data_IF_063560443436
#
_entry.id   IF_063560443436
#
_cell.length_a   1.000
_cell.length_b   1.000
_cell.length_c   1.000
_cell.angle_alpha   90.00
_cell.angle_beta   90.00
_cell.angle_gamma   90.00
#
_symmetry.space_group_name_H-M   'P 1'
#
loop_
_entity.id
_entity.type
_entity.pdbx_description
1 polymer ?
#
# COMPACT_ATOMS: atom_id res chain seq x y z
N UNK A 1 -21.40 1.21 19.50
CA UNK A 1 -19.71 1.30 20.06
C UNK A 1 -19.36 -0.46 20.21
N UNK A 2 -20.00 -1.27 19.25
CA UNK A 2 -19.51 -2.25 19.12
C UNK A 2 -17.80 -2.74 18.99
N UNK A 3 -17.65 -2.07 17.56
CA UNK A 3 -16.16 -2.31 17.58
C UNK A 3 -15.47 -1.58 18.37
N UNK A 4 -15.50 -0.51 19.60
CA UNK A 4 -14.81 -0.05 20.39
C UNK A 4 -14.50 -1.01 22.01
N UNK A 5 -15.43 -2.01 22.04
CA UNK A 5 -15.32 -3.04 22.99
C UNK A 5 -14.61 -4.40 22.74
N UNK A 6 -14.56 -4.45 21.54
CA UNK A 6 -14.25 -5.71 20.64
C UNK A 6 -12.79 -6.51 21.63
N UNK A 7 -12.00 -5.19 21.50
CA UNK A 7 -10.80 -5.56 23.00
C UNK A 7 -10.89 -6.36 23.73
N UNK A 8 -12.18 -6.40 24.61
CA UNK A 8 -12.94 -7.10 25.53
C UNK A 8 -13.13 -8.54 25.49
N UNK A 9 -13.66 -8.70 24.27
CA UNK A 9 -14.17 -10.01 24.04
C UNK A 9 -12.96 -10.88 23.39
N UNK A 10 -12.05 -9.96 22.56
CA UNK A 10 -10.58 -11.30 21.98
C UNK A 10 -9.54 -10.17 22.30
N UNK A 11 -8.59 -10.78 23.21
CA UNK A 11 -7.16 -10.42 23.39
C UNK A 11 -6.48 -10.30 21.94
N UNK A 12 -6.32 -10.60 21.43
CA UNK A 12 -5.71 -10.29 19.94
C UNK A 12 -6.04 -9.17 19.60
N UNK A 13 -7.32 -8.42 19.55
CA UNK A 13 -7.75 -7.32 19.39
C UNK A 13 -6.62 -6.23 19.95
N UNK A 14 -5.61 -5.19 19.33
CA UNK A 14 -5.09 -4.11 19.94
C UNK A 14 -6.24 -3.38 21.00
N UNK A 15 -5.92 -2.48 21.89
CA UNK A 15 -6.73 -1.31 22.58
C UNK A 15 -7.21 -0.13 21.65
N UNK A 16 -5.67 -0.26 21.05
CA UNK A 16 -5.58 1.06 20.15
C UNK A 16 -5.16 0.74 18.92
N UNK A 17 -5.31 2.01 18.36
CA UNK A 17 -5.04 2.01 16.56
C UNK A 17 -3.94 2.51 16.40
N UNK A 18 -3.13 2.96 16.91
CA UNK A 18 -1.73 3.20 16.52
C UNK A 18 -0.95 2.87 15.33
N UNK A 19 -0.94 1.59 15.12
CA UNK A 19 -0.94 0.61 13.67
C UNK A 19 -1.36 0.72 12.47
N UNK A 20 -2.60 1.47 12.32
CA UNK A 20 -3.54 1.92 11.03
C UNK A 20 -3.28 3.41 11.48
N UNK A 21 -3.04 3.92 12.61
CA UNK A 21 -2.93 5.52 12.57
C UNK A 21 -1.24 5.86 11.80
N UNK A 22 -0.75 4.96 11.86
CA UNK A 22 1.24 5.13 11.93
C UNK A 22 1.13 4.94 10.34
N UNK A 23 -0.13 3.60 9.59
CA UNK A 23 0.63 3.45 8.11
C UNK A 23 -0.75 4.39 7.43
N UNK A 24 -1.19 5.40 8.09
CA UNK A 24 -2.39 6.44 7.58
C UNK A 24 -1.16 7.71 7.49
N UNK A 25 -0.29 8.05 7.96
CA UNK A 25 0.28 8.89 8.76
C UNK A 25 0.82 9.30 7.48
N UNK A 26 1.53 8.69 6.63
CA UNK A 26 2.48 8.77 5.55
C UNK A 26 1.68 9.55 4.37
N UNK A 27 0.26 9.05 4.51
CA UNK A 27 -0.32 9.60 3.54
C UNK A 27 -1.04 10.74 3.70
N UNK A 28 -1.37 11.08 5.04
CA UNK A 28 -1.53 12.46 5.55
C UNK A 28 -0.46 13.53 5.44
N UNK A 29 0.78 12.67 5.20
CA UNK A 29 1.66 13.89 5.42
C UNK A 29 1.73 14.00 3.47
N UNK A 30 1.74 13.11 3.08
CA UNK A 30 1.84 13.59 1.64
C UNK A 30 0.40 13.99 0.92
N UNK A 31 -0.72 13.98 1.41
CA UNK A 31 -1.98 14.85 0.92
C UNK A 31 -1.52 15.82 0.15
N UNK A 32 -0.15 17.20 0.71
CA UNK A 32 0.02 18.29 0.93
C UNK A 32 0.76 18.56 -0.30
N UNK A 33 1.45 17.60 -0.77
CA UNK A 33 2.17 17.37 -1.99
C UNK A 33 1.37 16.34 -3.29
N UNK A 34 0.52 15.62 -3.10
CA UNK A 34 -0.19 15.06 -4.04
C UNK A 34 -1.20 16.04 -5.08
N UNK A 35 -0.84 17.18 -5.83
CA UNK A 35 -1.62 17.98 -6.59
C UNK A 35 -2.74 17.11 -7.63
N UNK A 36 -2.78 15.96 -7.62
CA UNK A 36 -3.57 15.53 -8.76
C UNK A 36 -4.83 14.84 -7.69
N UNK A 37 -4.52 14.91 -6.01
CA UNK A 37 -5.62 14.31 -5.33
C UNK A 37 -7.04 15.00 -5.28
N UNK A 38 -7.16 16.19 -6.52
CA UNK A 38 -8.63 16.98 -6.36
C UNK A 38 -9.96 16.18 -6.49
N UNK A 39 -9.78 14.90 -7.60
CA UNK A 39 -11.00 14.32 -7.85
C UNK A 39 -10.93 12.69 -7.22
N UNK A 40 -12.25 12.46 -6.85
CA UNK A 40 -11.94 11.10 -6.48
C UNK A 40 -11.58 9.96 -6.81
N UNK A 41 -11.82 10.00 -8.36
CA UNK A 41 -10.85 8.66 -9.02
C UNK A 41 -9.33 8.99 -8.96
N UNK A 42 -8.92 10.42 -9.32
CA UNK A 42 -7.06 10.34 -8.71
C UNK A 42 -7.30 10.00 -7.04
N UNK A 43 -8.19 10.20 -6.06
CA UNK A 43 -8.02 9.74 -5.32
C UNK A 43 -8.05 7.94 -4.55
N UNK A 44 -8.57 7.25 -5.24
CA UNK A 44 -8.67 5.92 -5.44
C UNK A 44 -7.84 4.96 -5.99
N UNK A 45 -7.02 5.79 -7.17
CA UNK A 45 -5.61 5.17 -7.94
C UNK A 45 -4.74 5.38 -6.39
N UNK A 46 -4.32 6.60 -6.35
CA UNK A 46 -3.47 6.82 -5.50
C UNK A 46 -3.47 5.93 -3.80
N UNK A 47 -4.32 5.65 -3.23
CA UNK A 47 -4.45 4.77 -2.27
C UNK A 47 -4.45 3.29 -2.84
N UNK A 48 -4.11 3.03 -4.05
CA UNK A 48 -4.27 1.39 -4.67
C UNK A 48 -2.45 1.76 -4.85
N UNK A 49 -1.93 2.49 -5.23
CA UNK A 49 -0.31 2.68 -5.51
C UNK A 49 -0.10 2.27 -4.23
N UNK A 50 -0.32 3.09 -3.24
CA UNK A 50 0.18 3.31 -1.86
C UNK A 50 -0.21 2.18 -1.30
N UNK A 51 -1.20 0.93 -1.29
CA UNK A 51 -1.61 -0.16 -0.76
C UNK A 51 -0.44 -1.23 -1.75
N UNK A 52 -0.05 -0.77 -2.89
CA UNK A 52 1.27 -1.78 -3.09
C UNK A 52 2.46 -1.51 -2.54
N UNK A 53 3.11 -0.12 -2.81
CA UNK A 53 4.24 0.41 -1.62
C UNK A 53 4.11 -0.36 -0.52
N UNK A 54 3.44 -0.42 -0.01
CA UNK A 54 3.46 -0.84 1.57
C UNK A 54 3.90 -2.62 1.84
N UNK A 55 2.54 -2.74 0.57
CA UNK A 55 2.69 -4.58 0.52
C UNK A 55 4.26 -4.62 0.01
N UNK A 56 5.13 -4.21 -0.55
CA UNK A 56 6.33 -3.78 -0.96
C UNK A 56 6.91 -3.92 0.39
N UNK A 57 6.85 -3.12 1.06
CA UNK A 57 8.40 -3.07 2.66
C UNK A 57 7.59 -3.96 3.58
N UNK A 58 6.61 -5.22 3.54
CA UNK A 58 5.68 -5.72 4.31
C UNK A 58 6.48 -7.10 3.79
N UNK A 59 6.60 -7.24 2.59
CA UNK A 59 7.59 -8.16 1.84
C UNK A 59 8.97 -8.07 1.74
N UNK A 60 9.67 -6.94 2.25
CA UNK A 60 10.80 -7.04 2.74
C UNK A 60 11.82 -6.59 0.99
N UNK A 61 10.43 -5.34 0.36
CA UNK A 61 11.36 -5.06 -0.95
C UNK A 61 11.98 -3.46 -0.07
N UNK A 62 12.58 -2.77 -1.29
CA UNK A 62 12.74 -1.40 -1.26
C UNK A 62 11.81 -1.05 -2.33
N UNK A 63 10.80 0.10 -1.86
CA UNK A 63 9.89 0.36 -2.71
C UNK A 63 9.94 1.01 -3.89
N UNK A 64 10.84 2.38 -3.49
CA UNK A 64 11.20 2.89 -4.83
C UNK A 64 12.04 1.92 -6.33
N UNK A 65 12.64 0.65 -5.44
CA UNK A 65 13.21 0.16 -7.05
C UNK A 65 12.32 -1.23 -7.28
N UNK A 66 11.60 -1.42 -6.60
CA UNK A 66 10.66 -2.03 -7.30
C UNK A 66 9.73 -1.47 -8.01
N UNK A 67 8.94 -0.43 -7.19
CA UNK A 67 8.01 0.40 -8.16
C UNK A 67 8.78 0.62 -9.68
N UNK A 68 9.94 1.59 -9.89
CA UNK A 68 10.47 2.16 -10.88
C UNK A 68 10.93 0.57 -11.87
N UNK A 69 11.35 -0.86 -11.44
CA UNK A 69 11.43 -1.68 -12.29
C UNK A 69 10.47 -2.68 -12.69
N UNK A 70 8.99 -2.56 -12.23
CA UNK A 70 7.58 -2.61 -12.35
C UNK A 70 7.68 -1.90 -13.44
N UNK A 71 7.43 -0.53 -13.42
CA UNK A 71 7.25 1.00 -14.30
C UNK A 71 7.97 0.62 -15.64
N UNK A 72 9.02 -0.01 -15.09
CA UNK A 72 10.24 -0.04 -17.04
C UNK A 72 9.66 -1.07 -17.82
N UNK A 73 9.21 -2.17 -17.13
CA UNK A 73 8.98 -3.26 -17.65
C UNK A 73 7.22 -3.58 -17.88
N UNK A 74 6.46 -2.56 -17.42
CA UNK A 74 5.06 -2.28 -17.74
C UNK A 74 4.21 -2.55 -19.60
N UNK A 75 5.09 -1.71 -19.85
CA UNK A 75 5.19 -1.15 -21.68
C UNK A 75 5.37 -2.17 -22.53
N UNK A 76 6.31 -3.63 -22.24
CA UNK A 76 6.23 -4.61 -22.53
C UNK A 76 5.73 -5.77 -22.32
N UNK A 77 5.30 -5.93 -21.34
CA UNK A 77 4.88 -6.84 -20.15
C UNK A 77 3.43 -7.61 -20.66
N UNK A 78 3.13 -8.47 -20.67
CA UNK A 78 1.77 -9.50 -21.52
C UNK A 78 0.65 -9.13 -20.06
N UNK A 79 -0.46 -8.67 -20.89
CA UNK A 79 -1.60 -8.72 -19.60
C UNK A 79 -2.03 -9.41 -18.95
N UNK A 80 -1.43 -11.13 -19.78
CA UNK A 80 -2.14 -11.87 -18.48
C UNK A 80 -1.19 -11.89 -17.97
N UNK A 81 0.12 -11.62 -17.46
CA UNK A 81 0.98 -12.27 -16.48
C UNK A 81 1.49 -10.97 -15.31
N UNK A 82 0.83 -9.97 -15.39
CA UNK A 82 1.11 -8.84 -14.71
C UNK A 82 0.84 -9.05 -12.84
N UNK A 83 0.11 -10.35 -12.56
CA UNK A 83 0.01 -10.85 -11.53
C UNK A 83 1.83 -10.92 -10.91
N UNK A 84 2.67 -11.40 -11.94
CA UNK A 84 4.24 -11.63 -11.91
C UNK A 84 4.61 -10.54 -11.12
N UNK A 85 4.29 -9.06 -11.79
CA UNK A 85 5.06 -7.84 -11.35
C UNK A 85 4.55 -7.17 -9.62
N UNK A 86 3.38 -7.80 -9.10
CA UNK A 86 3.33 -7.61 -7.53
C UNK A 86 4.32 -8.26 -6.58
N UNK A 87 4.30 -7.21 -6.24
CA UNK A 87 5.30 -7.57 -4.71
C UNK A 87 5.27 -8.32 -3.65
N UNK A 88 5.36 -9.67 -4.27
CA UNK A 88 5.43 -11.19 -3.85
C UNK A 88 6.79 -11.07 -2.75
N UNK A 89 6.94 -12.07 -1.87
CA UNK A 89 8.02 -12.43 -1.09
C UNK A 89 9.27 -13.07 -2.25
N UNK A 90 8.32 -13.98 -2.96
CA UNK A 90 9.36 -14.74 -4.18
C UNK A 90 9.78 -13.92 -5.19
N UNK A 91 8.71 -12.22 -5.56
CA UNK A 91 9.15 -11.83 -6.49
C UNK A 91 10.52 -11.52 -6.63
N UNK A 92 11.50 -11.60 -8.06
CA UNK A 92 13.06 -11.04 -8.00
C UNK A 92 13.34 -9.91 -8.03
N UNK A 93 12.17 -9.34 -8.56
CA UNK A 93 12.58 -7.65 -8.88
C UNK A 93 12.01 -6.85 -7.20
N UNK A 94 13.29 -6.82 -6.91
CA UNK A 94 13.76 -6.50 -5.42
C UNK A 94 14.68 -5.54 -5.65
#
# INVERSE_FOLDING_TARGET
WPALVCYLDDGRVPIDNNRAENAVRGVAVGRKNWLFAGSLPAGQRSAMIMSLLETAKANGHEPWVWLRDVLSRLPSWPNSRLNELLPWPDNPFS
#
